data_IF_501520687476
#
_entry.id   IF_501520687476
#
_cell.length_a   1.000
_cell.length_b   1.000
_cell.length_c   1.000
_cell.angle_alpha   90.00
_cell.angle_beta   90.00
_cell.angle_gamma   90.00
#
_symmetry.space_group_name_H-M   'P 1'
#
loop_
_entity.id
_entity.type
_entity.pdbx_description
1 polymer ?
#
# COMPACT_ATOMS: atom_id res chain seq x y z
N UNK A 1 -13.53 -11.27 11.79
CA UNK A 1 -13.56 -10.77 11.09
C UNK A 1 -12.35 -9.19 11.05
N UNK A 2 -12.73 -8.08 12.10
CA UNK A 2 -12.65 -6.76 12.08
C UNK A 2 -10.76 -7.26 12.33
N UNK A 3 -10.59 -7.97 13.44
CA UNK A 3 -9.43 -8.45 14.18
C UNK A 3 -8.36 -8.75 12.67
N UNK A 4 -8.61 -9.82 11.95
CA UNK A 4 -7.98 -10.24 10.59
C UNK A 4 -7.50 -8.84 9.51
N UNK A 5 -8.66 -8.64 9.48
CA UNK A 5 -8.49 -6.81 8.91
C UNK A 5 -7.30 -6.02 9.38
N UNK A 6 -7.94 -6.01 10.30
CA UNK A 6 -6.57 -4.95 11.32
C UNK A 6 -4.87 -5.25 11.09
N UNK A 7 -5.20 -6.60 11.07
CA UNK A 7 -3.44 -7.63 10.95
C UNK A 7 -3.12 -7.14 9.60
N UNK A 8 -3.99 -7.69 8.69
CA UNK A 8 -3.45 -7.58 7.71
C UNK A 8 -3.14 -5.69 7.40
N UNK A 9 -4.22 -4.72 7.93
CA UNK A 9 -3.83 -3.63 7.40
C UNK A 9 -1.67 -3.16 7.86
N UNK A 10 -1.48 -3.96 9.16
CA UNK A 10 -0.19 -3.70 9.84
C UNK A 10 0.96 -4.73 8.97
N UNK A 11 0.57 -5.61 8.62
CA UNK A 11 1.16 -6.43 7.85
C UNK A 11 1.91 -5.49 6.06
N UNK A 12 0.64 -5.53 5.71
CA UNK A 12 0.53 -4.46 4.45
C UNK A 12 1.62 -3.00 5.02
N UNK A 13 1.23 -2.38 6.15
CA UNK A 13 2.20 -1.07 6.21
C UNK A 13 3.58 -1.33 6.51
N UNK A 14 3.91 -2.32 7.11
CA UNK A 14 5.21 -3.04 7.56
C UNK A 14 6.12 -3.09 6.19
N UNK A 15 5.32 -4.49 5.30
CA UNK A 15 5.97 -4.58 4.07
C UNK A 15 6.43 -3.41 3.21
N UNK A 16 5.18 -2.24 3.23
CA UNK A 16 5.72 -1.60 2.26
C UNK A 16 6.86 -0.93 3.01
N UNK A 17 6.86 -0.31 4.32
CA UNK A 17 7.97 0.28 4.42
C UNK A 17 9.42 -0.23 4.62
N UNK A 18 9.18 -2.18 4.84
CA UNK A 18 10.75 -2.53 4.23
C UNK A 18 10.92 -2.76 3.02
N UNK A 19 9.96 -2.05 1.21
CA UNK A 19 10.43 -1.78 0.36
C UNK A 19 10.22 -0.31 0.00
N UNK A 20 10.15 0.45 1.75
CA UNK A 20 10.97 1.55 0.90
C UNK A 20 10.55 2.59 0.53
N UNK A 21 7.90 2.69 0.30
CA UNK A 21 7.32 2.65 0.23
C UNK A 21 6.02 3.64 1.32
N UNK A 22 5.72 4.30 1.43
CA UNK A 22 4.61 5.45 2.17
C UNK A 22 3.43 4.07 3.43
N UNK A 23 4.41 3.53 4.58
CA UNK A 23 3.13 2.98 5.45
C UNK A 23 1.90 2.82 5.37
N UNK A 24 1.84 4.31 5.64
CA UNK A 24 0.37 5.15 6.10
C UNK A 24 -0.56 4.64 4.48
N UNK A 25 0.05 4.92 3.70
CA UNK A 25 -0.86 4.73 2.33
C UNK A 25 -1.31 3.62 1.84
N UNK A 26 -0.25 2.26 2.55
CA UNK A 26 -0.13 1.22 2.26
C UNK A 26 -1.30 0.38 3.68
N UNK A 27 -1.47 0.83 4.17
CA UNK A 27 -2.01 0.52 5.67
C UNK A 27 -3.93 0.83 5.07
N UNK A 28 -3.83 2.01 4.45
CA UNK A 28 -5.19 2.02 4.03
C UNK A 28 -5.51 1.39 2.79
N UNK A 29 -4.37 1.27 1.65
CA UNK A 29 -4.40 0.23 0.57
C UNK A 29 -4.33 -1.38 0.60
N UNK A 30 -5.21 -1.44 2.32
CA UNK A 30 -4.31 -2.94 3.04
C UNK A 30 -6.09 -3.88 2.19
N UNK A 31 -5.61 -5.26 1.73
CA UNK A 31 -6.31 -6.31 1.63
C UNK A 31 -5.68 -7.09 0.69
N UNK A 32 -6.20 -8.13 0.14
CA UNK A 32 -5.98 -9.01 -0.81
C UNK A 32 -5.20 -8.03 -1.80
N UNK A 33 -6.06 -7.04 -2.55
CA UNK A 33 -5.50 -6.81 -3.67
C UNK A 33 -4.43 -5.51 -3.41
N UNK A 34 -4.64 -5.22 -2.23
CA UNK A 34 -3.22 -4.30 -2.42
C UNK A 34 -2.21 -5.19 -1.81
N UNK A 35 -2.02 -6.04 -1.30
CA UNK A 35 -1.06 -6.98 -0.42
C UNK A 35 -0.77 -7.87 -2.01
N UNK A 36 -1.27 -8.01 -2.94
CA UNK A 36 -0.95 -8.60 -4.18
C UNK A 36 0.40 -7.74 -5.09
N UNK A 37 -0.50 -6.70 -5.03
CA UNK A 37 0.10 -5.55 -5.53
C UNK A 37 1.37 -5.20 -5.23
N UNK A 38 1.37 -5.10 -3.63
CA UNK A 38 2.01 -4.72 -2.77
C UNK A 38 3.88 -5.36 -3.41
N UNK A 39 3.16 -6.66 -3.52
CA UNK A 39 4.44 -8.59 -3.59
C UNK A 39 4.75 -7.82 -4.72
N UNK A 40 4.54 -7.55 -5.50
CA UNK A 40 4.97 -7.47 -7.25
C UNK A 40 5.99 -5.91 -7.30
N UNK A 41 5.60 -4.54 -6.47
CA UNK A 41 6.43 -3.79 -6.63
C UNK A 41 7.59 -3.88 -6.25
N UNK A 42 8.56 -3.46 -6.84
CA UNK A 42 10.13 -3.23 -6.52
C UNK A 42 10.45 -2.51 -5.37
N UNK A 43 11.42 -3.43 -4.68
CA UNK A 43 12.31 -2.23 -3.99
C UNK A 43 13.29 -1.41 -3.66
N UNK A 44 12.56 -0.15 -3.50
CA UNK A 44 12.83 0.86 -3.44
C UNK A 44 13.88 1.66 -2.11
N UNK A 45 13.98 0.72 -0.96
CA UNK A 45 14.92 1.07 -0.10
C UNK A 45 16.01 1.42 -0.11
N UNK A 46 16.95 1.88 0.95
CA UNK A 46 17.95 2.01 0.36
C UNK A 46 19.01 1.42 0.58
N UNK A 47 19.06 -0.27 0.30
CA UNK A 47 19.65 -1.34 0.09
C UNK A 47 19.48 -1.58 -1.69
N UNK A 48 18.50 -0.99 -2.15
CA UNK A 48 18.40 -1.11 -3.74
C UNK A 48 19.05 -1.11 -4.50
N UNK A 49 19.48 -1.64 -5.65
CA UNK A 49 20.58 -0.97 -6.77
C UNK A 49 20.23 0.48 -7.33
N UNK A 50 19.30 1.12 -6.54
CA UNK A 50 18.87 2.07 -7.75
C UNK A 50 19.56 3.53 -7.08
N UNK A 51 19.44 4.04 -8.26
CA UNK A 51 20.21 5.69 -7.82
C UNK A 51 18.90 6.82 -7.64
N UNK A 52 19.08 7.42 -6.92
CA UNK A 52 18.97 8.50 -6.04
C UNK A 52 17.12 8.80 -6.95
N UNK A 53 17.48 9.36 -8.37
CA UNK A 53 16.42 9.75 -9.29
C UNK A 53 15.48 8.83 -9.48
N UNK A 54 16.25 7.45 -9.88
CA UNK A 54 15.19 6.61 -10.17
C UNK A 54 14.59 5.77 -9.01
N UNK A 55 15.16 5.89 -8.04
CA UNK A 55 14.51 5.61 -6.71
C UNK A 55 13.01 6.26 -6.33
N UNK A 56 13.62 7.61 -6.40
CA UNK A 56 12.27 8.87 -6.11
C UNK A 56 11.51 8.61 -7.10
N UNK A 57 11.36 8.45 -8.22
CA UNK A 57 10.56 8.07 -9.60
C UNK A 57 9.73 6.88 -9.14
N UNK A 58 10.37 5.77 -8.81
CA UNK A 58 9.81 4.41 -8.36
C UNK A 58 8.87 4.19 -7.36
N UNK A 59 9.52 5.24 -6.02
CA UNK A 59 8.75 5.66 -4.64
C UNK A 59 7.45 5.93 -4.93
N UNK A 60 7.59 7.32 -5.39
CA UNK A 60 6.43 8.18 -6.30
C UNK A 60 5.25 7.15 -6.73
N UNK A 61 5.93 6.70 -7.97
CA UNK A 61 4.54 5.43 -8.64
C UNK A 61 4.47 4.65 -7.60
N UNK A 62 4.88 4.24 -6.76
CA UNK A 62 4.25 2.80 -5.90
C UNK A 62 3.49 3.32 -4.72
N UNK A 63 3.66 4.90 -4.71
CA UNK A 63 2.97 5.95 -3.67
C UNK A 63 1.50 5.91 -4.19
N UNK A 64 1.66 6.30 -5.66
CA UNK A 64 0.47 7.01 -6.01
C UNK A 64 -0.68 5.53 -6.28
N UNK A 65 0.02 4.51 -6.72
CA UNK A 65 -0.66 3.40 -6.55
C UNK A 65 -1.42 2.70 -5.55
N UNK A 66 -0.76 2.67 -4.35
CA UNK A 66 -0.95 2.69 -2.71
C UNK A 66 -2.22 3.40 -2.81
N UNK A 67 -2.28 4.78 -3.20
CA UNK A 67 -2.90 5.84 -2.95
C UNK A 67 -4.41 5.83 -3.40
N UNK A 68 -4.05 5.17 -4.53
CA UNK A 68 -5.26 4.85 -5.37
C UNK A 68 -5.92 3.85 -5.22
N UNK A 69 -5.64 2.70 -4.81
CA UNK A 69 -6.33 1.39 -4.20
C UNK A 69 -6.93 1.95 -2.56
N UNK A 70 -6.22 2.82 -2.15
CA UNK A 70 -6.61 3.08 -0.67
C UNK A 70 -8.05 3.98 -0.84
N UNK A 71 -7.68 4.81 -2.10
CA UNK A 71 -9.15 5.54 -2.26
C UNK A 71 -10.49 5.16 -2.32
N UNK A 72 -9.96 3.90 -3.69
CA UNK A 72 -11.17 2.90 -4.22
C UNK A 72 -11.47 2.21 -2.65
N UNK A 73 -10.68 1.36 -1.96
CA UNK A 73 -11.25 1.18 -0.91
C UNK A 73 -11.73 1.57 -0.26
N UNK A 74 -11.87 2.76 0.59
CA UNK A 74 -12.67 3.94 1.18
C UNK A 74 -13.18 4.34 0.55
N UNK A 75 -13.59 4.85 -0.81
CA UNK A 75 -15.08 4.58 -1.48
C UNK A 75 -15.82 3.54 -1.27
N UNK A 76 -15.69 2.56 -1.76
CA UNK A 76 -16.57 1.32 -1.81
C UNK A 76 -16.82 0.69 -0.37
N UNK A 77 -16.22 0.89 0.69
CA UNK A 77 -16.34 0.86 2.28
C UNK A 77 -17.76 2.36 2.26
N UNK A 78 -17.52 3.10 2.16
CA UNK A 78 -18.16 4.35 2.46
C UNK A 78 -19.65 4.18 1.77
N UNK A 79 -19.60 3.23 0.50
CA UNK A 79 -20.70 2.79 -0.27
C UNK A 79 -21.70 1.35 0.23
N UNK A 80 -21.04 1.26 0.91
CA UNK A 80 -21.31 -0.44 1.05
C UNK A 80 -22.30 0.55 2.74
N UNK A 81 -21.61 1.51 3.55
CA UNK A 81 -21.98 1.97 4.85
C UNK A 81 -23.06 2.34 4.59
N UNK A 82 -23.06 3.76 3.37
CA UNK A 82 -24.61 4.11 3.17
C UNK A 82 -25.77 3.51 2.55
N UNK A 83 -25.55 2.09 1.82
CA UNK A 83 -26.46 1.24 1.21
C UNK A 83 -27.07 0.23 2.26
N UNK A 84 -26.67 -0.01 3.55
CA UNK A 84 -27.56 -0.35 4.58
C UNK A 84 -27.76 0.75 5.32
#
# INVERSE_FOLDING_TARGET
>A
MVIIQVVLCIITAILAARKGYNPFIWFFASGVIGLIILAFLPFVNEKSALNEDERAVKKRKGNIIGGVIAALAIIITLAIIIAE
#
